data_IF_243643692168
#
_entry.id   IF_243643692168
#
_cell.length_a   1.000
_cell.length_b   1.000
_cell.length_c   1.000
_cell.angle_alpha   90.00
_cell.angle_beta   90.00
_cell.angle_gamma   90.00
#
_symmetry.space_group_name_H-M   'P 1'
#
loop_
_entity.id
_entity.type
_entity.pdbx_description
1 polymer ?
#
# COMPACT_ATOMS: atom_id res chain seq x y z
N UNK A 1 -16.80 3.81 -54.36
CA UNK A 1 -15.76 3.45 -52.95
C UNK A 1 -16.09 4.59 -52.10
N UNK A 2 -16.96 4.42 -50.82
CA UNK A 2 -17.18 3.16 -49.91
C UNK A 2 -15.69 3.50 -49.23
N UNK A 3 -15.75 3.61 -48.13
CA UNK A 3 -17.46 4.05 -46.50
C UNK A 3 -16.77 5.07 -45.53
N UNK A 4 -17.85 5.93 -44.70
CA UNK A 4 -17.17 6.52 -43.86
C UNK A 4 -17.70 5.60 -42.38
N UNK A 5 -16.41 5.88 -41.58
CA UNK A 5 -16.54 4.92 -40.40
C UNK A 5 -16.78 5.80 -39.43
N UNK A 6 -18.50 5.81 -39.40
CA UNK A 6 -18.56 6.53 -38.08
C UNK A 6 -18.64 5.62 -36.78
N UNK A 7 -17.75 5.90 -35.49
CA UNK A 7 -17.44 4.85 -34.50
C UNK A 7 -18.62 5.38 -33.63
N UNK A 8 -19.93 4.81 -33.26
CA UNK A 8 -20.71 5.23 -32.53
C UNK A 8 -20.64 3.88 -31.43
N UNK A 9 -20.04 3.74 -30.00
CA UNK A 9 -20.41 3.02 -28.71
C UNK A 9 -19.97 3.83 -27.60
N UNK A 10 -20.95 4.01 -26.55
CA UNK A 10 -22.11 2.97 -26.12
C UNK A 10 -22.57 3.63 -24.99
N UNK A 11 -23.54 4.43 -24.49
CA UNK A 11 -23.75 4.69 -23.01
C UNK A 11 -23.68 3.38 -22.16
N UNK A 12 -23.56 3.29 -21.07
CA UNK A 12 -23.96 2.38 -19.56
C UNK A 12 -24.22 3.06 -18.95
N UNK A 13 -25.82 3.37 -18.42
CA UNK A 13 -26.01 3.63 -17.29
C UNK A 13 -26.42 2.70 -16.49
N UNK A 14 -26.46 2.56 -14.87
CA UNK A 14 -26.65 1.96 -14.00
C UNK A 14 -26.01 2.47 -12.27
N UNK A 15 -27.74 3.31 -11.28
CA UNK A 15 -27.50 3.21 -9.79
C UNK A 15 -27.28 2.06 -9.38
N UNK A 16 -26.76 2.33 -8.07
CA UNK A 16 -27.23 1.20 -7.43
C UNK A 16 -27.27 1.49 -5.95
N UNK A 17 -28.07 2.96 -5.21
CA UNK A 17 -27.98 2.81 -3.76
C UNK A 17 -28.40 1.49 -3.02
N UNK A 18 -27.42 0.93 -1.97
CA UNK A 18 -28.33 -0.11 -1.01
C UNK A 18 -27.65 1.01 0.14
N UNK A 19 -28.79 1.36 1.26
CA UNK A 19 -28.57 1.78 2.51
C UNK A 19 -28.98 0.46 3.12
N UNK A 20 -28.28 0.22 4.24
CA UNK A 20 -28.83 -1.16 5.28
C UNK A 20 -28.32 0.15 6.57
N UNK A 21 -29.40 -0.01 7.51
CA UNK A 21 -29.44 0.37 9.10
C UNK A 21 -28.92 -0.87 9.79
N UNK A 22 -27.69 -0.77 10.78
CA UNK A 22 -27.87 -1.86 12.23
C UNK A 22 -27.39 -0.94 13.08
N UNK A 23 -28.92 -1.17 13.43
CA UNK A 23 -29.23 -0.67 15.02
C UNK A 23 -27.83 -1.64 16.02
N UNK A 24 -27.19 -1.52 16.67
CA UNK A 24 -26.78 -1.91 18.34
C UNK A 24 -27.02 -1.56 19.24
N UNK A 25 -27.95 -1.38 19.80
CA UNK A 25 -28.60 -1.06 21.69
C UNK A 25 -28.04 -1.82 22.39
N UNK A 26 -27.25 -1.10 23.17
CA UNK A 26 -26.25 -2.17 24.38
C UNK A 26 -25.65 -0.64 25.16
N UNK A 27 -26.79 -0.68 25.86
CA UNK A 27 -26.28 -0.01 27.60
C UNK A 27 -25.54 -0.86 28.45
N UNK A 28 -24.19 -1.01 28.86
CA UNK A 28 -24.13 -1.25 30.34
C UNK A 28 -23.31 -0.38 30.84
N UNK A 29 -24.13 -0.11 31.98
CA UNK A 29 -23.11 0.98 32.79
C UNK A 29 -22.70 0.33 34.30
N UNK A 30 -21.25 0.81 34.84
CA UNK A 30 -21.08 0.73 35.99
C UNK A 30 -19.89 0.07 36.39
N UNK A 31 -18.89 0.92 37.08
CA UNK A 31 -17.37 -0.25 38.15
C UNK A 31 -16.66 0.82 38.37
N UNK A 32 -16.67 1.72 39.46
CA UNK A 32 -15.57 2.18 39.97
C UNK A 32 -14.93 1.06 41.42
N UNK A 33 -13.64 1.01 41.42
CA UNK A 33 -13.02 -0.24 42.34
C UNK A 33 -11.67 0.58 42.90
N UNK A 34 -10.96 0.93 44.05
CA UNK A 34 -9.89 1.33 44.29
C UNK A 34 -9.08 -0.09 45.26
N UNK A 35 -7.63 0.48 45.13
CA UNK A 35 -6.90 -0.29 46.25
C UNK A 35 -6.27 -1.18 45.52
N UNK A 36 -4.45 -0.78 46.35
CA UNK A 36 -3.43 -1.50 46.04
C UNK A 36 -1.56 -0.84 46.04
N UNK A 37 -1.09 -0.54 47.00
CA UNK A 37 0.14 -0.11 47.41
C UNK A 37 1.25 -0.97 46.97
N UNK A 38 2.39 -0.18 47.10
CA UNK A 38 3.65 -0.76 47.73
C UNK A 38 4.28 -2.14 46.84
N UNK A 39 5.82 -2.27 46.54
CA UNK A 39 7.04 -1.32 46.33
C UNK A 39 8.09 -2.39 45.87
N UNK A 40 8.95 -1.94 45.61
CA UNK A 40 10.20 -2.38 44.85
C UNK A 40 11.14 -3.28 45.67
N UNK A 41 11.83 -4.53 45.00
CA UNK A 41 13.07 -4.73 45.20
C UNK A 41 13.88 -5.83 44.17
N UNK A 42 14.66 -5.66 43.81
CA UNK A 42 16.02 -5.74 42.69
C UNK A 42 15.94 -7.38 43.00
N UNK A 43 16.43 -8.01 41.94
CA UNK A 43 18.07 -7.78 41.26
C UNK A 43 18.14 -8.93 40.59
N UNK A 44 19.01 -9.02 39.59
CA UNK A 44 20.36 -9.61 38.49
C UNK A 44 19.56 -10.17 37.56
N UNK A 45 20.26 -9.42 36.26
CA UNK A 45 21.38 -9.85 35.77
C UNK A 45 21.69 -11.11 34.86
N UNK A 46 22.02 -11.12 33.57
CA UNK A 46 22.86 -12.06 33.17
C UNK A 46 22.46 -12.56 31.15
N UNK A 47 23.11 -11.73 30.47
CA UNK A 47 22.83 -12.10 29.33
C UNK A 47 22.55 -11.69 28.10
N UNK A 48 24.18 -11.10 28.01
CA UNK A 48 24.35 -10.55 26.26
C UNK A 48 24.23 -11.07 24.87
N UNK A 49 23.19 -10.42 24.36
CA UNK A 49 23.18 -10.74 22.63
C UNK A 49 23.71 -12.16 22.08
N UNK A 50 23.79 -12.04 20.58
CA UNK A 50 22.74 -12.39 19.47
C UNK A 50 22.85 -14.01 18.92
N UNK A 51 22.00 -14.32 18.48
CA UNK A 51 21.89 -15.64 17.39
C UNK A 51 21.18 -15.19 16.03
N UNK A 52 22.23 -15.05 15.60
CA UNK A 52 22.34 -14.25 13.60
C UNK A 52 22.51 -15.88 13.11
N UNK A 53 21.04 -16.33 12.74
CA UNK A 53 20.59 -17.46 11.69
C UNK A 53 20.26 -17.32 10.65
N UNK A 54 21.03 -16.92 9.44
CA UNK A 54 20.09 -16.22 8.21
C UNK A 54 20.30 -17.32 7.69
N UNK A 55 18.91 -18.05 7.60
CA UNK A 55 19.01 -18.89 6.04
C UNK A 55 18.06 -18.84 5.71
N UNK A 56 18.26 -17.48 4.55
CA UNK A 56 17.20 -17.25 3.25
C UNK A 56 17.50 -18.38 2.22
N UNK A 57 16.77 -19.10 2.24
CA UNK A 57 16.49 -19.61 0.61
C UNK A 57 15.26 -19.88 0.04
N UNK A 58 15.28 -18.86 -1.10
CA UNK A 58 14.55 -18.81 -1.79
C UNK A 58 14.23 -20.21 -2.41
N UNK A 59 13.09 -20.71 -1.99
CA UNK A 59 12.58 -21.59 -2.91
C UNK A 59 11.85 -21.40 -3.86
N UNK A 60 12.57 -21.14 -5.25
CA UNK A 60 11.91 -20.75 -6.36
C UNK A 60 10.96 -21.74 -6.56
N UNK A 61 9.48 -21.59 -6.93
CA UNK A 61 8.72 -22.08 -7.82
C UNK A 61 8.37 -22.15 -9.09
N UNK A 62 8.65 -22.33 -10.12
CA UNK A 62 8.53 -21.83 -11.31
C UNK A 62 7.46 -22.59 -12.14
N UNK A 63 6.55 -22.48 -11.21
CA UNK A 63 5.51 -22.17 -12.37
C UNK A 63 4.08 -21.16 -12.37
N UNK A 64 4.26 -20.70 -13.87
CA UNK A 64 3.58 -19.68 -14.46
C UNK A 64 4.27 -18.41 -13.31
N UNK A 65 4.95 -17.91 -13.05
CA UNK A 65 5.32 -16.70 -12.06
C UNK A 65 4.10 -15.88 -12.18
N UNK A 66 3.24 -15.66 -11.29
CA UNK A 66 2.37 -14.67 -10.92
C UNK A 66 2.74 -13.59 -11.08
N UNK A 67 2.39 -12.78 -11.70
CA UNK A 67 3.43 -11.11 -12.26
C UNK A 67 3.21 -10.71 -11.05
N UNK A 68 4.68 -10.53 -10.33
CA UNK A 68 4.78 -9.69 -8.53
C UNK A 68 3.98 -8.28 -8.63
N UNK A 69 3.29 -8.15 -7.35
CA UNK A 69 2.58 -6.50 -7.68
C UNK A 69 2.88 -5.35 -8.00
N UNK A 70 4.76 -5.21 -8.31
CA UNK A 70 5.07 -4.33 -9.14
C UNK A 70 4.84 -4.59 -10.73
N UNK A 71 5.37 -5.84 -10.97
CA UNK A 71 5.09 -5.83 -12.34
C UNK A 71 3.15 -5.65 -12.82
N UNK A 72 2.43 -6.04 -12.10
CA UNK A 72 0.69 -5.93 -12.33
C UNK A 72 0.89 -4.44 -12.23
N UNK A 73 1.24 -3.41 -11.23
CA UNK A 73 1.13 -2.42 -11.28
C UNK A 73 1.85 -1.33 -12.36
N UNK A 74 3.16 -1.79 -12.73
CA UNK A 74 3.85 -1.15 -14.23
C UNK A 74 3.18 -1.13 -14.92
N UNK A 75 2.87 -2.61 -15.81
CA UNK A 75 1.68 -3.17 -16.36
C UNK A 75 0.54 -2.09 -16.37
N UNK A 76 -0.15 -1.90 -15.24
CA UNK A 76 -1.52 -0.98 -15.32
C UNK A 76 -1.23 0.33 -15.97
N UNK A 77 -0.09 0.96 -15.12
CA UNK A 77 0.65 2.74 -15.59
C UNK A 77 0.87 2.58 -17.05
N UNK A 78 1.55 1.26 -17.71
CA UNK A 78 2.13 1.33 -18.75
C UNK A 78 0.92 1.65 -19.88
N UNK A 79 -0.65 0.96 -19.51
CA UNK A 79 -1.74 1.19 -20.15
C UNK A 79 -2.17 2.64 -20.42
N UNK A 80 -2.27 2.29 -18.73
CA UNK A 80 -3.62 4.17 -18.55
C UNK A 80 -2.80 5.22 -18.28
N UNK A 81 -1.41 5.14 -17.44
CA UNK A 81 -1.39 6.48 -17.06
C UNK A 81 -0.26 7.73 -18.24
N UNK A 82 0.01 8.69 -17.49
CA UNK A 82 0.81 9.60 -17.95
C UNK A 82 2.38 8.95 -18.70
N UNK A 83 3.08 10.11 -19.57
CA UNK A 83 4.50 9.75 -19.31
C UNK A 83 5.25 9.70 -18.94
N UNK A 84 4.78 10.84 -17.54
CA UNK A 84 5.77 11.10 -16.35
C UNK A 84 5.77 10.13 -15.11
N UNK A 85 4.15 9.29 -14.67
CA UNK A 85 4.04 8.34 -14.29
C UNK A 85 4.59 7.08 -14.56
N UNK A 86 4.95 6.84 -16.33
CA UNK A 86 5.67 6.27 -16.33
C UNK A 86 6.95 5.95 -16.30
N UNK A 87 7.96 7.51 -16.23
CA UNK A 87 8.95 7.50 -16.17
C UNK A 87 9.19 6.86 -14.19
N UNK A 88 8.83 7.56 -13.98
CA UNK A 88 8.34 7.57 -12.20
C UNK A 88 8.34 6.07 -12.19
N UNK A 89 7.84 5.20 -12.64
CA UNK A 89 7.19 3.90 -12.48
C UNK A 89 8.59 3.12 -12.60
N UNK A 90 9.20 3.41 -13.89
CA UNK A 90 10.46 3.15 -14.15
C UNK A 90 11.56 2.62 -12.62
N UNK A 91 11.73 3.16 -11.68
CA UNK A 91 12.16 3.44 -10.44
C UNK A 91 11.40 2.45 -9.72
N UNK A 92 9.86 1.88 -9.39
CA UNK A 92 9.53 1.16 -8.74
C UNK A 92 10.00 -0.30 -8.74
N UNK A 93 10.83 -0.96 -7.95
CA UNK A 93 11.50 -2.09 -7.01
C UNK A 93 10.93 -3.03 -6.96
N UNK A 94 9.67 -2.77 -6.05
CA UNK A 94 8.96 -3.74 -5.33
C UNK A 94 7.28 -2.79 -4.57
N UNK A 95 6.44 -3.56 -4.58
CA UNK A 95 5.08 -3.48 -4.45
C UNK A 95 4.66 -4.55 -3.46
N UNK A 96 4.58 -4.07 -2.13
CA UNK A 96 3.83 -4.86 -1.02
C UNK A 96 2.08 -4.10 -0.19
N UNK A 97 1.90 -5.11 0.34
CA UNK A 97 0.27 -4.76 0.60
C UNK A 97 -0.43 -4.49 -0.19
N UNK A 98 -0.70 -4.47 -1.73
CA UNK A 98 -1.82 -3.33 -2.56
C UNK A 98 -2.21 -5.04 -3.11
N UNK A 99 -2.24 -6.09 -2.75
CA UNK A 99 -3.78 -7.08 -2.73
C UNK A 99 -4.40 -7.13 -1.04
N UNK A 100 -3.51 -7.02 -0.49
CA UNK A 100 -4.45 -7.01 1.11
C UNK A 100 -5.33 -5.72 1.23
N UNK A 101 -6.43 -5.83 1.18
CA UNK A 101 -7.38 -4.63 1.35
C UNK A 101 -8.70 -5.48 1.93
N UNK A 102 -9.24 -4.52 3.13
CA UNK A 102 -9.71 -4.92 4.05
C UNK A 102 -10.66 -3.60 4.31
N UNK A 103 -10.71 -2.68 3.29
CA UNK A 103 -11.53 -1.01 3.44
C UNK A 103 -11.64 -0.47 4.73
N UNK A 104 -10.60 -0.68 5.73
CA UNK A 104 -10.52 -0.48 6.75
C UNK A 104 -9.05 0.80 7.12
N UNK A 105 -8.14 -0.22 7.47
CA UNK A 105 -6.90 0.26 7.51
C UNK A 105 -5.85 -0.53 6.05
N UNK A 106 -6.22 0.03 4.82
CA UNK A 106 -5.51 -0.49 3.80
C UNK A 106 -3.89 0.21 3.66
N UNK A 107 -2.72 -0.50 3.38
CA UNK A 107 -1.58 -0.02 3.63
C UNK A 107 -1.11 -0.59 2.30
N UNK A 108 -0.08 0.15 1.36
CA UNK A 108 0.54 -0.50 0.54
C UNK A 108 1.95 0.01 0.51
N UNK A 109 3.26 -0.72 0.64
CA UNK A 109 4.51 -0.26 0.27
C UNK A 109 5.17 -0.29 -0.93
N UNK A 110 5.53 0.99 -1.49
CA UNK A 110 6.36 0.92 -2.96
C UNK A 110 7.43 1.42 -2.39
N UNK A 111 8.75 0.56 -3.22
CA UNK A 111 9.96 0.71 -2.94
C UNK A 111 10.89 1.05 -4.27
N UNK A 112 11.47 1.94 -4.49
CA UNK A 112 11.91 2.91 -5.32
C UNK A 112 13.64 2.59 -5.50
N UNK A 113 14.05 3.03 -6.55
CA UNK A 113 15.63 2.83 -6.30
C UNK A 113 16.19 4.51 -6.35
N UNK A 114 14.98 5.56 -6.24
CA UNK A 114 15.39 7.01 -5.40
C UNK A 114 16.62 6.83 -4.74
N UNK A 115 16.70 8.48 -4.53
CA UNK A 115 18.33 8.61 -3.38
C UNK A 115 17.79 9.65 -2.80
N UNK A 116 18.13 10.22 -1.50
CA UNK A 116 18.62 11.48 -1.28
C UNK A 116 17.69 11.59 -0.27
N UNK A 117 16.33 11.10 -0.14
CA UNK A 117 15.01 11.04 0.90
C UNK A 117 14.25 12.56 0.77
N UNK A 118 13.73 13.05 1.88
CA UNK A 118 12.96 13.61 1.38
C UNK A 118 13.37 14.70 0.55
N UNK A 119 14.58 15.25 0.71
CA UNK A 119 15.22 16.53 0.06
C UNK A 119 15.90 16.06 -1.38
N UNK A 120 16.06 14.61 -1.57
CA UNK A 120 16.48 14.40 -2.67
C UNK A 120 15.56 14.48 -3.93
N UNK A 121 16.15 14.06 -5.19
CA UNK A 121 15.09 14.49 -6.61
C UNK A 121 13.94 13.50 -6.49
N UNK A 122 13.98 12.16 -5.81
CA UNK A 122 13.07 11.36 -5.96
C UNK A 122 11.36 11.48 -5.50
N UNK A 123 10.87 12.83 -4.69
CA UNK A 123 10.28 13.44 -3.92
C UNK A 123 9.23 13.58 -4.96
N UNK A 124 9.48 14.17 -6.54
CA UNK A 124 8.60 14.19 -7.42
C UNK A 124 7.94 13.61 -7.99
N UNK A 125 8.62 12.67 -8.48
CA UNK A 125 8.05 11.48 -9.19
C UNK A 125 7.70 10.55 -8.11
N UNK A 126 8.12 10.42 -6.80
CA UNK A 126 7.68 9.57 -5.84
C UNK A 126 5.65 9.76 -5.48
N UNK A 127 5.37 11.33 -5.93
CA UNK A 127 4.21 11.55 -5.74
C UNK A 127 3.09 10.86 -6.90
N UNK A 128 4.09 11.19 -8.45
CA UNK A 128 3.16 10.89 -9.49
C UNK A 128 3.45 9.01 -9.01
N UNK A 129 4.28 8.29 -8.67
CA UNK A 129 3.95 6.93 -7.81
C UNK A 129 2.96 6.68 -7.57
N UNK A 130 2.59 7.72 -6.41
CA UNK A 130 1.05 7.46 -5.11
C UNK A 130 0.02 7.68 -6.02
N UNK A 131 0.11 8.89 -6.66
CA UNK A 131 -1.21 9.12 -7.55
C UNK A 131 -1.43 8.14 -8.75
N UNK A 132 -0.37 7.68 -9.12
CA UNK A 132 -0.95 6.56 -10.28
C UNK A 132 -0.99 4.93 -9.49
N UNK A 133 -0.83 4.89 -8.60
CA UNK A 133 -1.26 3.78 -7.38
C UNK A 133 -2.89 3.97 -7.44
N UNK A 134 -3.06 5.31 -6.12
CA UNK A 134 -4.38 5.69 -6.34
C UNK A 134 -5.51 5.04 -7.60
N UNK A 135 -5.04 5.59 -8.77
CA UNK A 135 -5.86 5.04 -10.06
C UNK A 135 -5.83 3.39 -10.39
N UNK A 136 -4.68 2.97 -9.84
CA UNK A 136 -4.79 0.94 -9.90
C UNK A 136 -5.70 0.46 -8.86
N UNK A 137 -5.80 1.17 -7.59
CA UNK A 137 -6.33 1.01 -6.54
C UNK A 137 -7.41 1.58 -5.55
N UNK A 138 -8.32 0.97 -5.08
CA UNK A 138 -9.16 1.75 -4.23
C UNK A 138 -9.00 1.68 -2.99
N UNK A 139 -9.47 2.60 -1.78
CA UNK A 139 -10.14 2.01 -0.54
C UNK A 139 -10.32 3.34 -0.02
N UNK A 140 -11.35 3.22 0.98
CA UNK A 140 -12.12 4.23 1.40
C UNK A 140 -10.66 4.74 2.60
N UNK A 141 -9.92 4.38 2.96
CA UNK A 141 -8.87 4.30 4.29
C UNK A 141 -7.24 3.65 4.07
N UNK A 142 -7.26 4.11 2.27
CA UNK A 142 -6.09 3.30 1.83
C UNK A 142 -4.51 4.43 1.67
N UNK A 143 -3.71 4.17 2.56
CA UNK A 143 -2.31 4.54 2.56
C UNK A 143 -1.63 3.98 1.64
N UNK A 144 -0.91 4.77 0.54
CA UNK A 144 0.32 4.18 -0.08
C UNK A 144 1.69 5.11 0.13
N UNK A 145 2.50 4.21 0.68
CA UNK A 145 3.78 4.53 0.83
C UNK A 145 5.10 4.44 0.49
N UNK A 146 5.33 5.40 -0.57
CA UNK A 146 6.58 5.14 -1.13
C UNK A 146 8.26 5.83 -0.71
N UNK A 147 8.87 4.38 -0.73
CA UNK A 147 10.34 4.80 -0.37
C UNK A 147 11.26 4.67 -1.34
N UNK A 148 12.27 5.45 -0.99
CA UNK A 148 13.90 5.55 -1.50
C UNK A 148 14.52 4.07 -1.74
N UNK A 149 15.83 3.86 -1.96
CA UNK A 149 16.82 2.91 -2.24
C UNK A 149 17.26 2.47 -0.69
N UNK A 150 17.26 3.90 0.29
CA UNK A 150 17.54 3.30 1.71
C UNK A 150 16.41 3.23 2.51
N UNK A 151 15.64 2.80 1.69
CA UNK A 151 14.41 2.94 2.94
C UNK A 151 13.75 4.20 3.59
N UNK A 152 14.02 5.07 3.66
CA UNK A 152 13.06 6.42 3.52
C UNK A 152 11.64 6.70 2.91
N UNK A 153 11.09 7.16 3.75
CA UNK A 153 9.80 7.84 3.06
C UNK A 153 10.09 9.22 2.36
N UNK A 154 9.67 9.11 1.12
CA UNK A 154 9.61 9.68 0.17
C UNK A 154 8.58 10.88 -0.15
N UNK A 155 7.08 9.72 -0.36
CA UNK A 155 5.79 9.84 -0.61
C UNK A 155 5.08 9.48 -0.12
N UNK A 156 3.89 9.80 -0.06
CA UNK A 156 2.46 9.06 0.03
C UNK A 156 1.20 9.11 -0.39
N UNK A 157 0.32 8.70 -0.96
CA UNK A 157 -0.80 9.20 -1.29
C UNK A 157 -1.85 8.34 -0.71
N UNK A 158 -3.00 9.25 -0.48
CA UNK A 158 -4.44 8.24 -0.71
C UNK A 158 -5.01 7.26 -1.63
N UNK A 159 -5.74 6.29 -1.56
CA UNK A 159 -5.69 5.09 -2.61
C UNK A 159 -7.24 4.54 -2.24
#
# INVERSE_FOLDING_TARGET
MGMKSKIALGAVAGIVVIGVASANSGDAEGGSGDRGTTASAEQRSGGTTPDSGADAKPAGDKGTEKASQAERFKAFVQENGTPQEKEALSHVTKVQGADEQNDILDAADVYTDFTGGIMGEGTGPAKLVASAFADWKQSDNGLVTVYDADGEIIGNGSF
#
